data_IF_705427807474
#
_entry.id   IF_705427807474
#
_cell.length_a   1.000
_cell.length_b   1.000
_cell.length_c   1.000
_cell.angle_alpha   90.00
_cell.angle_beta   90.00
_cell.angle_gamma   90.00
#
_symmetry.space_group_name_H-M   'P 1'
#
loop_
_entity.id
_entity.type
_entity.pdbx_description
1 polymer ?
#
# COMPACT_ATOMS: atom_id res chain seq x y z
N UNK A 1 -19.56 -40.87 11.19
CA UNK A 1 -19.00 -40.87 12.51
C UNK A 1 -18.09 -41.19 12.60
N UNK A 2 -17.16 -40.47 12.76
CA UNK A 2 -16.00 -40.36 13.62
C UNK A 2 -15.37 -38.50 13.79
N UNK A 3 -15.16 -37.89 14.70
CA UNK A 3 -15.25 -36.85 14.95
C UNK A 3 -13.47 -36.50 15.56
N UNK A 4 -12.85 -35.67 15.01
CA UNK A 4 -11.83 -34.93 16.07
C UNK A 4 -11.96 -33.78 16.00
N UNK A 5 -11.85 -32.76 17.05
CA UNK A 5 -11.85 -31.67 17.59
C UNK A 5 -10.37 -32.28 18.55
N UNK A 6 -9.56 -30.45 18.26
CA UNK A 6 -8.73 -29.98 19.12
C UNK A 6 -7.65 -28.78 18.64
N UNK A 7 -8.42 -28.04 18.30
CA UNK A 7 -7.41 -26.63 19.76
C UNK A 7 -6.40 -26.41 19.49
N UNK A 8 -5.44 -25.48 19.31
CA UNK A 8 -3.93 -25.64 19.66
C UNK A 8 -4.05 -23.95 19.97
N UNK A 9 -3.70 -23.44 21.46
CA UNK A 9 -3.63 -22.53 22.37
C UNK A 9 -2.64 -22.01 22.05
N UNK A 10 -2.65 -20.55 22.59
CA UNK A 10 -1.49 -19.71 21.96
C UNK A 10 -0.80 -19.48 23.25
N UNK A 11 0.06 -19.14 23.49
CA UNK A 11 0.83 -19.30 24.48
C UNK A 11 1.32 -17.43 25.03
N UNK A 12 0.81 -17.72 26.24
CA UNK A 12 0.81 -16.05 27.17
C UNK A 12 2.28 -16.19 27.67
N UNK A 13 3.10 -14.73 27.91
CA UNK A 13 4.11 -14.65 28.09
C UNK A 13 4.22 -13.22 29.33
N UNK A 14 3.55 -13.68 30.72
CA UNK A 14 3.78 -12.48 31.99
C UNK A 14 5.12 -13.43 33.03
N UNK A 15 5.93 -13.28 33.43
CA UNK A 15 6.70 -11.88 34.01
C UNK A 15 7.88 -11.57 33.69
N UNK A 16 8.30 -10.34 33.79
CA UNK A 16 9.75 -10.10 34.66
C UNK A 16 9.97 -8.74 35.34
N UNK A 17 9.68 -8.12 36.64
CA UNK A 17 9.76 -7.30 37.54
C UNK A 17 11.28 -6.11 37.61
N UNK A 18 10.81 -4.60 37.40
CA UNK A 18 11.07 -3.50 38.45
C UNK A 18 12.87 -3.42 38.76
N UNK A 19 13.35 -2.26 38.40
CA UNK A 19 13.10 -1.20 39.41
C UNK A 19 13.80 0.14 39.16
N UNK A 20 13.78 1.34 39.12
CA UNK A 20 12.94 2.17 40.18
C UNK A 20 13.48 3.51 40.18
N UNK A 21 12.33 4.20 40.20
CA UNK A 21 12.45 6.06 41.01
C UNK A 21 13.16 6.91 40.25
N UNK A 22 12.83 7.98 40.23
CA UNK A 22 11.77 8.72 40.47
C UNK A 22 11.89 10.36 40.24
N UNK A 23 10.73 10.96 40.05
CA UNK A 23 10.15 12.70 40.26
C UNK A 23 10.62 13.81 39.65
N UNK A 24 9.68 14.67 38.85
CA UNK A 24 9.13 16.01 39.02
C UNK A 24 8.24 16.10 38.30
N UNK A 25 6.85 16.42 38.25
CA UNK A 25 5.85 17.22 38.53
C UNK A 25 6.16 18.94 37.51
N UNK A 26 4.60 19.73 37.44
CA UNK A 26 4.56 20.64 36.85
C UNK A 26 3.95 20.59 35.77
N UNK A 27 2.40 20.98 36.11
CA UNK A 27 1.45 21.90 35.57
C UNK A 27 1.07 21.99 33.91
N UNK A 28 -0.07 21.49 34.00
CA UNK A 28 -1.04 22.76 33.12
C UNK A 28 -0.55 23.80 32.38
N UNK A 29 -1.36 23.95 31.28
CA UNK A 29 -3.11 23.53 30.85
C UNK A 29 -2.59 24.02 29.31
N UNK A 30 -4.09 23.86 28.35
CA UNK A 30 -4.29 24.09 27.42
C UNK A 30 -4.69 23.39 25.81
N UNK A 31 -6.12 23.59 25.54
CA UNK A 31 -7.22 22.41 24.93
C UNK A 31 -6.81 23.41 23.25
N UNK A 32 -5.63 22.93 22.24
CA UNK A 32 -5.53 23.71 21.05
C UNK A 32 -6.26 22.61 20.00
N UNK A 33 -7.73 22.57 19.90
CA UNK A 33 -8.47 22.77 18.87
C UNK A 33 -8.23 23.69 17.67
N UNK A 34 -6.62 22.98 17.12
CA UNK A 34 -6.55 23.39 16.20
C UNK A 34 -7.13 22.33 14.61
N UNK A 35 -7.97 22.20 14.22
CA UNK A 35 -8.28 21.98 12.63
C UNK A 35 -7.70 22.65 11.52
N UNK A 36 -6.55 21.57 11.60
CA UNK A 36 -5.94 20.86 10.45
C UNK A 36 -5.85 20.62 9.23
N UNK A 37 -6.54 22.04 8.75
CA UNK A 37 -6.57 21.91 6.95
C UNK A 37 -5.74 21.22 6.16
N UNK A 38 -5.12 19.81 6.29
CA UNK A 38 -4.14 19.32 5.35
C UNK A 38 -4.84 19.01 4.11
N UNK A 39 -4.56 19.92 3.08
CA UNK A 39 -5.14 19.31 1.68
C UNK A 39 -6.64 18.96 1.45
N UNK A 40 -7.39 19.66 1.99
CA UNK A 40 -9.16 19.60 1.27
C UNK A 40 -8.68 21.05 0.21
N UNK A 41 -9.31 20.78 -0.93
CA UNK A 41 -9.78 21.87 -1.50
C UNK A 41 -11.35 22.10 -0.58
N UNK A 42 -11.63 23.15 -0.63
CA UNK A 42 -12.65 22.98 0.04
C UNK A 42 -13.95 22.80 -0.83
N UNK A 43 -13.91 22.85 -2.04
CA UNK A 43 -14.80 22.02 -2.89
C UNK A 43 -14.77 20.08 -3.27
N UNK A 44 -14.01 20.05 -2.44
CA UNK A 44 -14.48 18.16 -2.74
C UNK A 44 -15.57 17.51 -1.59
N UNK A 45 -16.26 16.73 -2.36
CA UNK A 45 -17.44 15.99 -1.24
C UNK A 45 -16.88 15.30 -0.70
N UNK A 46 -17.57 14.65 0.57
CA UNK A 46 -17.10 13.28 1.04
C UNK A 46 -17.42 12.19 0.09
N UNK A 47 -17.85 12.00 -0.70
CA UNK A 47 -18.68 10.97 -2.28
C UNK A 47 -17.07 11.08 -2.92
N UNK A 48 -16.59 12.01 -3.48
CA UNK A 48 -15.31 12.27 -3.95
C UNK A 48 -14.30 11.46 -3.69
N UNK A 49 -13.99 11.59 -2.29
CA UNK A 49 -12.99 11.82 -1.15
C UNK A 49 -13.23 9.81 -1.75
N UNK A 50 -14.43 8.95 -0.67
CA UNK A 50 -14.29 7.68 -1.28
C UNK A 50 -14.03 7.04 -2.47
N UNK A 51 -14.64 7.87 -3.56
CA UNK A 51 -14.79 7.55 -4.92
C UNK A 51 -13.18 7.71 -5.38
N UNK A 52 -12.31 8.64 -5.42
CA UNK A 52 -10.92 8.79 -5.69
C UNK A 52 -9.71 7.82 -4.94
N UNK A 53 -10.30 7.15 -4.03
CA UNK A 53 -9.42 5.88 -3.78
C UNK A 53 -9.78 4.44 -4.40
N UNK A 54 -10.90 4.55 -5.51
CA UNK A 54 -11.26 3.67 -6.15
C UNK A 54 -11.01 3.95 -7.59
N UNK A 55 -9.74 4.35 -8.25
CA UNK A 55 -10.05 4.63 -9.40
C UNK A 55 -10.39 3.17 -10.25
N UNK A 56 -11.58 3.84 -11.00
CA UNK A 56 -11.89 3.16 -12.05
C UNK A 56 -12.08 3.95 -14.23
N UNK A 57 -12.12 2.83 -14.57
CA UNK A 57 -12.10 3.34 -16.37
C UNK A 57 -12.71 4.40 -16.39
N UNK A 58 -12.60 5.63 -16.74
CA UNK A 58 -13.76 6.49 -17.24
C UNK A 58 -15.15 6.42 -17.92
N UNK A 59 -14.14 5.48 -18.93
CA UNK A 59 -15.69 5.57 -19.59
C UNK A 59 -16.27 4.20 -19.65
N UNK A 60 -16.22 3.21 -18.70
CA UNK A 60 -16.90 2.24 -18.53
C UNK A 60 -17.90 2.40 -16.93
N UNK A 61 -17.68 3.86 -16.52
CA UNK A 61 -18.94 4.32 -15.85
C UNK A 61 -19.67 3.32 -14.87
N UNK A 62 -18.59 2.41 -14.12
CA UNK A 62 -18.93 1.51 -12.95
C UNK A 62 -19.98 0.50 -12.90
N UNK A 63 -20.43 -0.22 -14.41
CA UNK A 63 -21.36 -1.30 -14.96
C UNK A 63 -20.87 -2.26 -15.32
N UNK A 64 -21.10 -3.02 -14.76
CA UNK A 64 -21.12 -4.69 -15.25
C UNK A 64 -19.48 -5.46 -15.14
N UNK A 65 -19.20 -6.29 -13.87
CA UNK A 65 -18.63 -7.59 -13.51
C UNK A 65 -16.86 -7.28 -13.91
N UNK A 66 -16.38 -6.82 -13.14
CA UNK A 66 -14.66 -6.51 -13.08
C UNK A 66 -14.38 -7.51 -12.95
N UNK A 67 -14.73 -8.96 -13.12
CA UNK A 67 -14.05 -10.08 -13.94
C UNK A 67 -14.18 -10.19 -15.00
N UNK A 68 -14.52 -9.62 -16.31
CA UNK A 68 -14.87 -9.36 -17.89
C UNK A 68 -14.00 -8.13 -18.01
N UNK A 69 -13.06 -7.41 -18.06
CA UNK A 69 -12.33 -6.71 -19.03
C UNK A 69 -11.35 -7.23 -19.60
N UNK A 70 -11.43 -7.97 -21.22
CA UNK A 70 -10.86 -8.38 -21.95
C UNK A 70 -9.87 -6.88 -22.79
N UNK A 71 -9.16 -6.78 -22.39
CA UNK A 71 -7.97 -5.79 -23.19
C UNK A 71 -7.45 -7.14 -24.27
N UNK A 72 -7.40 -7.08 -25.53
CA UNK A 72 -7.14 -7.66 -26.39
C UNK A 72 -6.52 -7.39 -26.63
N UNK A 73 -5.03 -7.33 -26.42
CA UNK A 73 -3.76 -6.53 -27.49
C UNK A 73 -4.02 -7.07 -28.76
N UNK A 74 -4.21 -6.35 -30.04
CA UNK A 74 -3.89 -6.49 -31.70
C UNK A 74 -2.39 -6.60 -31.96
N UNK A 75 -1.82 -7.96 -32.17
CA UNK A 75 -0.60 -7.59 -32.48
C UNK A 75 -0.13 -7.27 -34.14
N UNK A 76 -1.14 -7.34 -34.55
CA UNK A 76 -0.96 -6.44 -36.26
C UNK A 76 -0.97 -5.59 -36.36
N UNK A 77 -2.14 -4.59 -35.48
CA UNK A 77 -1.98 -3.25 -35.53
C UNK A 77 -1.23 -2.33 -34.66
N UNK A 78 -0.70 -2.80 -33.16
CA UNK A 78 -0.02 -2.68 -31.87
C UNK A 78 -0.67 -1.47 -30.80
N UNK A 79 -2.42 -1.84 -30.90
CA UNK A 79 -3.31 -1.07 -29.87
C UNK A 79 -4.20 -2.14 -29.54
N UNK A 80 -4.65 -1.20 -27.98
CA UNK A 80 -5.67 -2.12 -26.95
C UNK A 80 -6.74 -1.21 -27.61
N UNK A 81 -7.36 -2.43 -27.84
CA UNK A 81 -9.15 -2.56 -28.21
C UNK A 81 -10.11 -2.72 -27.03
N UNK A 82 -10.85 -1.48 -26.57
CA UNK A 82 -12.11 -2.14 -26.03
C UNK A 82 -13.47 -2.51 -26.72
N UNK A 83 -13.53 -3.84 -26.53
CA UNK A 83 -14.62 -4.51 -26.88
C UNK A 83 -15.83 -3.76 -27.09
N UNK A 84 -15.84 -3.24 -26.08
CA UNK A 84 -16.93 -2.31 -25.37
C UNK A 84 -17.32 -0.99 -26.29
N UNK A 85 -16.60 -0.47 -26.87
CA UNK A 85 -16.92 0.93 -27.38
C UNK A 85 -16.25 0.82 -28.95
N UNK A 86 -15.46 0.21 -29.33
CA UNK A 86 -15.15 -0.17 -30.33
C UNK A 86 -14.01 0.94 -31.51
N UNK A 87 -13.11 1.03 -30.73
CA UNK A 87 -12.49 2.88 -31.27
C UNK A 87 -11.13 2.79 -30.59
N UNK A 88 -10.37 3.63 -31.57
CA UNK A 88 -8.67 3.54 -31.51
C UNK A 88 -8.50 4.74 -31.07
N UNK A 89 -7.23 4.99 -30.31
CA UNK A 89 -7.10 5.98 -29.65
C UNK A 89 -5.07 6.67 -30.27
N UNK A 90 -4.95 7.20 -31.10
CA UNK A 90 -4.04 8.27 -31.46
C UNK A 90 -3.90 9.32 -31.19
N UNK A 91 -3.69 10.50 -30.88
CA UNK A 91 -1.36 10.26 -31.42
C UNK A 91 -0.90 11.53 -30.74
N UNK A 92 0.93 11.28 -30.68
CA UNK A 92 1.64 12.54 -30.85
C UNK A 92 2.31 13.65 -29.66
N UNK A 93 2.96 12.93 -29.12
CA UNK A 93 3.93 13.62 -27.77
C UNK A 93 4.46 12.45 -27.19
N UNK A 94 5.13 11.71 -27.21
CA UNK A 94 4.32 10.10 -27.73
C UNK A 94 5.08 9.04 -26.42
N UNK A 95 6.57 9.39 -26.17
CA UNK A 95 6.89 8.45 -24.72
C UNK A 95 6.13 8.61 -23.55
N UNK A 96 6.48 10.03 -22.85
CA UNK A 96 6.26 10.25 -21.54
C UNK A 96 4.20 9.86 -21.72
N UNK A 97 3.48 10.33 -22.32
CA UNK A 97 2.42 10.14 -22.42
C UNK A 97 2.04 8.27 -22.81
N UNK A 98 2.57 7.57 -23.19
CA UNK A 98 2.42 6.05 -23.03
C UNK A 98 3.03 5.68 -22.00
N UNK A 99 3.23 6.00 -21.37
CA UNK A 99 4.02 5.33 -19.99
C UNK A 99 2.44 5.74 -19.26
N UNK A 100 2.20 7.30 -19.19
CA UNK A 100 0.46 7.40 -18.56
C UNK A 100 -0.54 7.06 -18.92
N UNK A 101 -0.33 6.25 -20.25
CA UNK A 101 -1.81 5.43 -21.01
C UNK A 101 -1.44 3.74 -20.40
N UNK A 102 -0.36 3.31 -20.13
CA UNK A 102 0.22 2.08 -19.39
C UNK A 102 0.01 2.08 -18.10
N UNK A 103 -0.06 2.85 -17.08
CA UNK A 103 -0.07 2.86 -16.02
C UNK A 103 -1.73 3.49 -14.86
N UNK A 104 -2.17 3.79 -15.95
CA UNK A 104 -4.00 4.65 -15.79
C UNK A 104 -3.43 6.55 -15.47
N UNK A 105 -2.23 7.25 -15.42
CA UNK A 105 -2.15 8.09 -14.99
C UNK A 105 -0.76 8.57 -13.88
N UNK A 106 -0.54 9.67 -13.75
CA UNK A 106 0.49 9.33 -12.88
C UNK A 106 -0.18 10.43 -11.43
N UNK A 107 0.03 9.75 -10.29
CA UNK A 107 -0.23 10.06 -9.08
C UNK A 107 0.55 10.68 -8.58
N UNK A 108 0.59 11.98 -7.90
CA UNK A 108 1.42 12.45 -7.16
C UNK A 108 1.05 12.52 -5.70
N UNK A 109 2.08 12.60 -4.80
CA UNK A 109 1.85 13.06 -3.54
C UNK A 109 0.42 13.80 -3.35
N UNK A 110 0.20 14.58 -4.26
CA UNK A 110 -0.51 15.82 -3.63
C UNK A 110 -2.31 15.43 -4.10
N UNK A 111 -2.35 14.05 -4.71
CA UNK A 111 -3.19 13.37 -4.95
C UNK A 111 -3.86 12.26 -4.21
N UNK A 112 -2.89 12.05 -3.52
CA UNK A 112 -3.09 10.57 -2.27
C UNK A 112 -3.77 11.29 -0.97
N UNK A 113 -5.07 10.89 -0.48
CA UNK A 113 -5.61 11.06 0.30
C UNK A 113 -5.01 9.93 1.97
N UNK A 114 -4.95 10.30 2.88
CA UNK A 114 -4.46 10.14 3.74
C UNK A 114 -5.55 9.65 4.51
N UNK A 115 -4.82 7.97 5.50
CA UNK A 115 -5.46 7.28 5.48
C UNK A 115 -6.47 7.75 6.69
N UNK A 116 -5.85 8.68 7.77
CA UNK A 116 -6.90 8.93 9.10
C UNK A 116 -8.25 9.88 8.24
N UNK A 117 -8.22 10.88 7.24
CA UNK A 117 -8.82 11.75 6.92
C UNK A 117 -9.83 10.46 5.97
N UNK A 118 -9.57 9.89 5.08
CA UNK A 118 -10.39 8.52 4.35
C UNK A 118 -11.29 7.70 5.50
N UNK A 119 -10.63 7.21 6.83
CA UNK A 119 -11.32 5.99 7.41
C UNK A 119 -12.16 7.24 8.41
N UNK A 120 -12.17 8.38 8.98
CA UNK A 120 -13.09 9.53 9.52
C UNK A 120 -14.23 9.80 8.35
N UNK A 121 -14.11 10.20 7.43
CA UNK A 121 -15.71 10.27 6.36
C UNK A 121 -16.14 8.60 6.47
N UNK A 122 -15.16 7.48 5.83
CA UNK A 122 -15.84 6.23 5.97
C UNK A 122 -16.54 5.64 7.41
N UNK A 123 -16.50 5.90 8.22
CA UNK A 123 -17.17 5.36 9.68
C UNK A 123 -18.05 6.71 9.69
N UNK A 124 -17.72 7.64 9.42
CA UNK A 124 -19.05 8.70 9.81
C UNK A 124 -19.76 8.41 8.82
N UNK A 125 -19.80 8.08 7.69
CA UNK A 125 -20.64 7.55 6.89
C UNK A 125 -21.68 6.28 7.16
N UNK A 126 -20.80 5.12 6.87
CA UNK A 126 -21.28 3.77 7.39
C UNK A 126 -21.26 3.10 8.69
N UNK A 127 -20.11 3.24 10.07
CA UNK A 127 -20.36 3.20 11.28
C UNK A 127 -20.27 4.71 12.19
N UNK A 128 -21.54 5.35 12.10
CA UNK A 128 -21.74 6.08 12.95
C UNK A 128 -21.68 6.31 14.23
N UNK A 129 -22.12 4.92 14.65
CA UNK A 129 -22.03 4.26 16.22
C UNK A 129 -20.34 4.67 16.81
N UNK A 130 -19.42 4.63 15.71
CA UNK A 130 -18.36 4.67 16.03
C UNK A 130 -17.44 5.73 16.99
N UNK A 131 -18.05 6.74 16.65
CA UNK A 131 -18.09 8.19 17.31
C UNK A 131 -18.66 8.29 18.47
N UNK A 132 -19.66 7.40 19.07
CA UNK A 132 -20.57 8.00 20.16
C UNK A 132 -19.67 7.73 21.62
N UNK A 133 -19.37 8.56 22.10
CA UNK A 133 -18.28 8.73 23.64
C UNK A 133 -18.82 7.56 24.83
N UNK A 134 -20.81 7.29 24.70
CA UNK A 134 -20.78 6.26 25.86
C UNK A 134 -20.50 4.40 25.51
N UNK A 135 -19.92 4.16 24.19
CA UNK A 135 -19.32 3.10 23.96
C UNK A 135 -18.28 2.88 23.28
N UNK A 136 -17.17 2.24 24.57
CA UNK A 136 -15.92 1.81 24.76
C UNK A 136 -15.21 1.15 23.19
N UNK A 137 -14.50 2.45 22.80
CA UNK A 137 -14.27 1.88 20.96
C UNK A 137 -14.41 0.36 21.24
N UNK A 138 -15.06 0.57 19.75
CA UNK A 138 -16.50 -1.17 18.84
C UNK A 138 -15.19 -2.25 18.88
N UNK A 139 -13.76 -2.06 18.42
CA UNK A 139 -12.89 -2.83 17.48
C UNK A 139 -11.84 -2.66 18.84
N UNK A 140 -11.42 -3.93 19.45
CA UNK A 140 -9.93 -4.48 19.64
C UNK A 140 -9.17 -4.23 19.18
N UNK A 141 -8.69 -3.29 19.26
CA UNK A 141 -7.60 -2.60 18.20
C UNK A 141 -5.96 -3.24 19.34
N UNK A 142 -5.22 -3.30 18.24
CA UNK A 142 -4.22 -4.17 18.53
C UNK A 142 -3.11 -2.58 18.83
N UNK A 143 -3.00 -1.86 18.04
CA UNK A 143 -2.37 -0.47 18.46
C UNK A 143 -3.41 0.36 19.41
N UNK A 144 -2.67 1.60 20.01
CA UNK A 144 -3.41 3.16 20.28
C UNK A 144 -3.50 3.49 19.03
N UNK A 145 -4.22 4.48 19.33
CA UNK A 145 -4.77 5.92 18.30
C UNK A 145 -3.20 6.74 18.59
N UNK A 146 -2.93 6.70 17.51
CA UNK A 146 -1.51 7.75 17.27
C UNK A 146 -1.91 8.62 15.55
N UNK A 147 -2.27 9.99 16.43
CA UNK A 147 -2.80 10.82 14.83
C UNK A 147 -1.77 11.28 14.13
N UNK A 148 -0.32 11.23 14.66
CA UNK A 148 0.84 11.63 13.99
C UNK A 148 1.22 10.62 13.32
N UNK A 149 1.46 9.21 13.39
CA UNK A 149 1.78 7.78 12.59
C UNK A 149 0.50 7.63 11.74
N UNK A 150 -0.97 8.13 12.26
CA UNK A 150 -1.94 8.14 11.62
C UNK A 150 -1.55 8.97 9.57
N UNK A 151 -1.19 10.13 9.88
CA UNK A 151 -0.84 11.08 8.90
C UNK A 151 -0.01 10.84 8.32
N UNK A 152 0.82 9.52 8.70
CA UNK A 152 2.04 9.23 7.74
C UNK A 152 1.48 7.92 6.91
N UNK A 153 0.31 7.52 6.69
CA UNK A 153 0.39 6.46 5.56
C UNK A 153 -1.12 6.74 5.17
N UNK A 154 -1.69 5.70 4.02
CA UNK A 154 -2.49 6.49 3.13
C UNK A 154 -2.97 4.81 2.34
N UNK A 155 -4.46 4.46 1.77
CA UNK A 155 -4.47 3.55 1.24
C UNK A 155 -5.04 3.84 -0.59
N UNK A 156 -4.54 3.15 -1.46
CA UNK A 156 -4.95 3.57 -2.68
C UNK A 156 -5.13 2.36 -3.66
N UNK A 157 -6.16 2.40 -3.97
CA UNK A 157 -6.54 1.36 -5.52
C UNK A 157 -6.32 1.89 -6.39
N UNK A 158 -4.96 1.01 -6.96
CA UNK A 158 -4.63 1.23 -8.36
C UNK A 158 -2.89 -0.02 -8.74
N UNK A 159 -1.83 0.94 -9.12
CA UNK A 159 -0.88 0.32 -9.01
C UNK A 159 0.48 1.18 -8.71
N UNK A 160 1.49 0.74 -8.51
CA UNK A 160 2.64 1.47 -7.59
C UNK A 160 3.45 1.84 -8.79
N UNK A 161 3.24 1.33 -9.80
CA UNK A 161 4.28 2.13 -11.21
C UNK A 161 3.25 3.30 -11.53
N UNK A 162 2.64 4.22 -11.36
CA UNK A 162 1.68 5.16 -11.69
C UNK A 162 2.34 6.28 -10.93
N UNK A 163 2.63 5.68 -9.47
CA UNK A 163 3.38 6.66 -8.30
C UNK A 163 4.28 8.04 -8.46
N UNK A 164 4.45 9.17 -8.69
CA UNK A 164 5.66 10.13 -8.53
C UNK A 164 6.19 10.14 -7.30
N UNK A 165 6.70 9.61 -6.71
CA UNK A 165 6.78 9.64 -4.87
C UNK A 165 8.77 8.79 -5.21
N UNK A 166 9.16 8.72 -4.18
CA UNK A 166 10.79 8.32 -4.11
C UNK A 166 10.97 7.00 -3.84
N UNK A 167 10.48 6.03 -3.69
CA UNK A 167 10.39 4.85 -4.15
C UNK A 167 9.19 4.09 -3.96
N UNK A 168 9.37 3.04 -5.20
CA UNK A 168 7.65 2.10 -5.49
C UNK A 168 8.07 0.95 -5.18
N UNK A 169 7.51 0.24 -3.90
CA UNK A 169 7.98 -1.55 -4.14
C UNK A 169 7.69 -2.06 -5.18
N UNK A 170 8.18 -3.02 -5.75
CA UNK A 170 7.74 -4.18 -6.66
C UNK A 170 8.03 -5.74 -5.86
N UNK A 171 6.84 -6.51 -6.05
CA UNK A 171 6.99 -7.73 -5.56
C UNK A 171 7.83 -8.52 -6.78
N UNK A 172 9.08 -8.87 -6.36
CA UNK A 172 10.09 -9.50 -7.49
C UNK A 172 9.83 -11.07 -7.39
N UNK A 173 10.34 -11.31 -8.33
CA UNK A 173 10.78 -13.12 -8.21
C UNK A 173 12.54 -13.40 -7.70
N UNK A 174 13.00 -14.46 -7.64
CA UNK A 174 14.47 -14.06 -7.34
C UNK A 174 15.73 -13.56 -8.26
N UNK A 175 14.90 -13.89 -9.83
CA UNK A 175 15.98 -13.04 -11.05
C UNK A 175 16.04 -12.04 -11.40
N UNK A 176 14.90 -11.14 -10.25
CA UNK A 176 14.50 -9.96 -10.52
C UNK A 176 14.63 -9.37 -12.16
N UNK A 177 13.61 -10.20 -12.72
CA UNK A 177 13.62 -10.16 -14.11
C UNK A 177 11.90 -9.72 -14.65
N UNK A 178 11.47 -9.26 -15.53
CA UNK A 178 9.47 -9.43 -15.77
C UNK A 178 9.65 -11.08 -15.85
N UNK A 179 8.22 -10.77 -15.06
CA UNK A 179 7.60 -12.31 -15.45
C UNK A 179 6.37 -12.32 -16.24
N UNK A 180 5.79 -13.61 -15.81
CA UNK A 180 4.73 -13.59 -16.99
C UNK A 180 3.20 -12.90 -16.93
N UNK A 181 3.67 -11.94 -15.61
CA UNK A 181 2.48 -10.98 -15.90
C UNK A 181 2.33 -9.94 -13.94
N UNK A 182 1.67 -9.46 -13.46
CA UNK A 182 1.89 -8.59 -12.21
C UNK A 182 2.34 -7.13 -12.42
N UNK A 183 2.77 -6.78 -10.56
CA UNK A 183 3.50 -5.75 -11.02
C UNK A 183 4.75 -5.62 -10.81
N UNK A 184 5.25 -6.96 -10.88
CA UNK A 184 6.71 -6.82 -11.47
C UNK A 184 6.52 -7.10 -12.75
N UNK A 185 6.07 -7.37 -13.45
CA UNK A 185 6.22 -7.34 -14.97
C UNK A 185 5.73 -6.15 -16.03
N UNK A 186 4.47 -5.13 -14.93
CA UNK A 186 4.66 -3.50 -15.36
C UNK A 186 5.79 -2.55 -15.06
N UNK A 187 6.21 -2.66 -13.62
CA UNK A 187 7.30 -1.96 -13.64
C UNK A 187 8.47 -2.54 -14.33
N UNK A 188 9.02 -3.29 -14.20
CA UNK A 188 10.17 -3.57 -15.58
C UNK A 188 9.48 -3.13 -17.40
N UNK A 189 8.10 -3.36 -17.48
CA UNK A 189 7.90 -2.90 -18.88
C UNK A 189 7.84 -1.49 -18.83
N UNK A 190 7.73 -0.38 -18.09
CA UNK A 190 7.82 0.82 -17.39
C UNK A 190 8.99 1.36 -17.01
N UNK A 191 9.69 0.84 -16.96
CA UNK A 191 11.09 1.14 -16.43
C UNK A 191 12.01 1.11 -17.72
N UNK A 192 12.27 -0.14 -17.99
CA UNK A 192 12.62 -0.35 -19.54
C UNK A 192 13.73 -1.17 -19.59
N UNK A 193 14.54 -0.98 -20.17
CA UNK A 193 15.44 -1.58 -20.60
C UNK A 193 17.09 -1.54 -19.53
N UNK A 194 17.02 0.17 -18.99
CA UNK A 194 17.88 0.08 -18.03
C UNK A 194 17.70 -0.88 -16.65
N UNK A 195 16.24 -0.02 -16.32
CA UNK A 195 15.63 -1.35 -14.95
C UNK A 195 16.33 -2.52 -15.21
N UNK A 196 16.16 -3.18 -16.36
CA UNK A 196 16.43 -4.45 -16.54
C UNK A 196 18.13 -4.63 -16.30
N UNK A 197 18.63 -4.08 -17.07
CA UNK A 197 20.19 -4.11 -16.97
C UNK A 197 20.96 -4.38 -15.63
N UNK A 198 20.23 -3.26 -14.73
CA UNK A 198 20.61 -3.18 -13.27
C UNK A 198 20.27 -3.99 -12.40
N UNK A 199 19.04 -4.59 -12.25
CA UNK A 199 18.34 -5.86 -11.96
C UNK A 199 19.31 -6.99 -12.37
N UNK A 200 19.91 -7.30 -13.34
CA UNK A 200 20.75 -8.09 -13.72
C UNK A 200 22.19 -7.89 -13.13
N UNK A 201 22.68 -7.21 -12.49
CA UNK A 201 23.65 -6.79 -11.92
C UNK A 201 23.89 -7.55 -10.52
N UNK A 202 22.43 -7.38 -10.06
CA UNK A 202 21.97 -7.38 -8.42
C UNK A 202 21.22 -9.06 -8.46
N UNK A 203 21.02 -9.49 -8.82
CA UNK A 203 20.39 -11.24 -9.55
C UNK A 203 21.73 -11.82 -9.22
N UNK A 204 20.61 -13.12 -8.62
CA UNK A 204 20.01 -13.43 -7.65
C UNK A 204 19.58 -12.97 -6.51
N UNK A 205 18.28 -12.48 -6.23
CA UNK A 205 18.34 -12.02 -4.83
C UNK A 205 17.11 -12.91 -3.77
N UNK A 206 18.09 -13.60 -2.84
CA UNK A 206 16.91 -14.38 -1.87
C UNK A 206 16.11 -14.08 -1.70
N UNK A 207 15.16 -15.04 -1.01
CA UNK A 207 13.69 -14.87 -0.86
C UNK A 207 13.42 -14.11 0.50
N UNK A 208 12.88 -13.38 1.21
CA UNK A 208 12.69 -12.21 2.63
C UNK A 208 13.77 -11.25 2.36
N UNK A 209 14.45 -10.80 1.20
CA UNK A 209 15.18 -9.75 1.18
C UNK A 209 14.68 -8.74 -0.02
N UNK A 210 14.69 -7.36 0.56
CA UNK A 210 14.71 -6.56 -1.11
C UNK A 210 16.21 -5.87 -1.21
N UNK A 211 16.13 -5.60 -2.87
CA UNK A 211 17.23 -4.79 -3.07
C UNK A 211 16.68 -3.61 -3.86
N UNK A 212 17.53 -2.45 -3.87
CA UNK A 212 17.11 -0.87 -4.34
C UNK A 212 17.73 -0.96 -6.11
N UNK A 213 16.65 -0.09 -6.79
CA UNK A 213 17.19 0.06 -8.11
C UNK A 213 16.69 1.06 -8.06
N UNK A 214 17.44 2.17 -9.25
CA UNK A 214 16.82 3.20 -9.77
C UNK A 214 15.77 3.03 -10.35
N UNK A 215 14.65 3.56 -10.74
CA UNK A 215 13.48 3.76 -11.45
C UNK A 215 13.51 3.91 -12.45
N UNK A 216 14.13 4.77 -13.20
CA UNK A 216 14.49 4.61 -14.58
C UNK A 216 13.23 5.70 -15.53
N UNK A 217 12.75 4.96 -15.98
CA UNK A 217 11.11 5.52 -17.14
C UNK A 217 10.29 5.56 -15.69
N UNK A 218 9.66 4.80 -14.92
CA UNK A 218 8.86 5.10 -13.65
C UNK A 218 9.31 6.88 -13.73
N UNK A 219 7.45 7.00 -12.72
CA UNK A 219 7.37 8.73 -12.52
C UNK A 219 8.32 8.58 -11.14
N UNK A 220 8.68 7.45 -10.25
CA UNK A 220 9.20 7.23 -9.10
C UNK A 220 10.73 7.23 -9.16
N UNK A 221 11.49 7.87 -7.66
CA UNK A 221 13.05 7.73 -8.08
C UNK A 221 13.83 6.27 -7.94
N UNK A 222 12.90 5.20 -7.43
CA UNK A 222 13.51 3.93 -6.86
C UNK A 222 12.49 3.25 -7.45
N UNK A 223 12.78 1.87 -7.40
CA UNK A 223 12.68 1.04 -6.89
C UNK A 223 13.09 0.04 -6.14
N UNK A 224 11.94 -0.22 -4.72
CA UNK A 224 12.32 -1.50 -3.92
C UNK A 224 11.75 -2.85 -3.97
N UNK A 225 13.13 -3.80 -5.06
CA UNK A 225 12.70 -5.20 -5.38
C UNK A 225 12.53 -5.81 -4.14
N UNK A 226 11.26 -6.18 -3.79
CA UNK A 226 11.15 -7.44 -2.67
C UNK A 226 10.69 -8.94 -2.94
N UNK A 227 11.69 -9.85 -2.49
CA UNK A 227 11.25 -10.89 -3.20
C UNK A 227 10.38 -11.55 -1.85
N UNK A 228 9.29 -12.01 -2.62
CA UNK A 228 8.49 -12.66 -1.68
C UNK A 228 8.75 -13.82 -1.29
N UNK A 229 8.09 -14.70 -0.25
CA UNK A 229 8.35 -16.18 -0.64
C UNK A 229 7.30 -16.70 -1.18
N UNK A 230 7.54 -18.24 -2.21
CA UNK A 230 6.82 -18.40 -2.92
C UNK A 230 6.40 -19.81 -2.41
N UNK A 231 6.39 -19.73 -1.20
CA UNK A 231 5.89 -20.98 -0.43
C UNK A 231 5.42 -19.61 0.89
N UNK A 232 4.15 -20.67 1.48
CA UNK A 232 3.25 -19.69 2.39
C UNK A 232 4.10 -19.65 3.64
N UNK A 233 5.17 -19.39 3.94
CA UNK A 233 5.85 -18.82 4.81
C UNK A 233 5.78 -17.14 5.58
N UNK A 234 5.31 -16.94 6.56
CA UNK A 234 5.17 -15.73 7.30
C UNK A 234 6.42 -15.19 8.04
N UNK A 235 7.62 -16.14 8.25
CA UNK A 235 8.97 -15.29 8.63
C UNK A 235 9.99 -14.36 7.70
N UNK A 236 9.68 -15.47 6.32
CA UNK A 236 10.52 -14.96 4.88
C UNK A 236 9.59 -13.66 4.26
N UNK A 237 8.04 -13.55 4.67
CA UNK A 237 7.20 -12.42 4.29
C UNK A 237 7.86 -10.91 5.41
N UNK A 238 8.28 -11.10 6.39
CA UNK A 238 7.92 -10.66 7.36
C UNK A 238 9.84 -10.02 7.28
N UNK A 239 11.00 -10.87 7.27
CA UNK A 239 11.97 -10.43 6.43
C UNK A 239 12.30 -9.57 5.60
N UNK A 240 11.19 -10.40 4.23
CA UNK A 240 11.52 -9.17 3.04
C UNK A 240 11.00 -7.78 3.32
N UNK A 241 9.95 -6.90 4.16
CA UNK A 241 9.14 -6.28 4.51
C UNK A 241 10.43 -5.10 5.70
N UNK A 242 10.87 -5.81 6.58
CA UNK A 242 11.86 -5.32 7.45
C UNK A 242 13.49 -5.33 6.66
N UNK A 243 13.79 -5.98 5.28
CA UNK A 243 14.51 -5.61 4.32
C UNK A 243 14.35 -4.07 3.91
N UNK A 244 13.33 -4.54 3.42
CA UNK A 244 13.22 -3.03 2.37
C UNK A 244 12.51 -1.54 3.44
N UNK A 245 12.77 -1.83 4.66
CA UNK A 245 12.08 -1.10 5.84
C UNK A 245 13.94 -0.66 6.24
N UNK A 246 14.71 -1.50 6.29
CA UNK A 246 16.43 -1.00 6.48
C UNK A 246 16.52 -0.05 5.46
N UNK A 247 16.47 -0.44 4.19
CA UNK A 247 16.66 0.12 3.28
C UNK A 247 16.11 2.08 2.70
N UNK A 248 14.50 2.27 3.61
CA UNK A 248 14.13 2.93 3.54
C UNK A 248 15.28 4.41 4.27
N UNK A 249 15.58 3.14 5.48
CA UNK A 249 15.77 3.99 6.70
C UNK A 249 17.50 4.65 6.49
N UNK A 250 18.21 3.89 5.62
CA UNK A 250 19.63 4.00 5.30
C UNK A 250 19.68 4.87 3.88
N UNK A 251 18.58 5.39 3.68
CA UNK A 251 18.49 6.15 2.33
C UNK A 251 17.90 7.46 2.38
N UNK A 252 18.57 8.35 2.66
CA UNK A 252 18.48 10.08 2.87
C UNK A 252 17.15 10.47 1.91
N UNK A 253 17.15 10.49 0.69
CA UNK A 253 16.60 10.59 -0.60
C UNK A 253 15.40 10.19 -0.09
N UNK A 254 14.98 9.24 0.13
CA UNK A 254 13.58 8.51 0.48
C UNK A 254 12.77 8.86 1.75
N UNK A 255 11.91 9.95 1.39
CA UNK A 255 10.33 10.17 2.37
C UNK A 255 9.06 10.07 1.92
N UNK A 256 9.01 9.35 0.77
CA UNK A 256 7.91 8.92 0.27
C UNK A 256 8.24 7.12 0.01
N UNK A 257 7.37 6.16 0.62
CA UNK A 257 7.55 5.12 -0.18
C UNK A 257 5.84 4.17 -0.41
N UNK A 258 5.67 3.64 -1.72
CA UNK A 258 4.74 3.21 -2.07
C UNK A 258 4.62 1.45 -2.14
N UNK A 259 3.79 0.77 -1.15
CA UNK A 259 4.13 -0.57 -0.98
C UNK A 259 2.53 -1.29 -1.89
N UNK A 260 3.14 -2.62 -2.22
CA UNK A 260 2.31 -2.97 -3.26
C UNK A 260 1.57 -4.22 -1.89
N UNK A 261 1.28 -5.31 -2.59
CA UNK A 261 0.60 -6.63 -1.81
C UNK A 261 1.34 -7.91 -2.23
N UNK A 262 2.81 -7.92 -1.61
CA UNK A 262 3.71 -8.74 -1.61
C UNK A 262 2.85 -9.83 -1.60
N UNK A 263 3.81 -11.33 -2.36
CA UNK A 263 2.99 -12.85 -2.84
C UNK A 263 1.80 -13.13 -2.55
N UNK A 264 0.67 -12.08 -2.89
CA UNK A 264 -0.94 -12.23 -2.29
C UNK A 264 -1.21 -13.17 -4.22
N UNK A 265 -0.79 -12.44 -5.59
CA UNK A 265 -1.29 -12.58 -6.62
C UNK A 265 -0.54 -13.84 -6.81
N UNK A 266 0.45 -14.37 -7.95
CA UNK A 266 0.98 -15.34 -8.53
C UNK A 266 1.57 -16.45 -7.43
N UNK A 267 1.93 -16.01 -6.53
CA UNK A 267 2.23 -16.71 -5.43
C UNK A 267 1.02 -17.56 -4.54
N UNK A 268 0.17 -16.63 -4.32
CA UNK A 268 -1.46 -17.46 -3.68
C UNK A 268 -0.74 -17.52 -2.16
N UNK A 269 -0.59 -16.45 -1.69
CA UNK A 269 -0.27 -16.20 -0.49
C UNK A 269 -1.97 -15.67 0.32
N UNK A 270 -2.39 -16.05 1.18
CA UNK A 270 -3.53 -15.53 2.18
C UNK A 270 -3.32 -14.50 2.04
N UNK A 271 -4.45 -13.45 1.41
CA UNK A 271 -4.74 -12.44 1.61
C UNK A 271 -4.51 -11.77 2.74
N UNK A 272 -5.09 -12.15 3.99
CA UNK A 272 -5.31 -11.65 5.27
C UNK A 272 -3.85 -11.82 6.11
N UNK A 273 -3.16 -13.04 5.65
CA UNK A 273 -1.84 -13.03 6.49
C UNK A 273 -1.25 -11.99 5.64
N UNK A 274 -1.30 -11.95 4.50
CA UNK A 274 0.16 -11.25 4.08
C UNK A 274 -0.67 -9.71 4.81
N UNK A 275 -1.39 -9.21 4.56
CA UNK A 275 -1.72 -7.79 4.94
C UNK A 275 -1.90 -7.67 6.46
N UNK A 276 -1.95 -8.51 6.89
CA UNK A 276 -1.70 -8.43 8.59
C UNK A 276 0.12 -8.19 8.75
N UNK A 277 0.75 -9.06 7.78
CA UNK A 277 2.06 -8.79 7.85
C UNK A 277 2.09 -7.36 7.56
N UNK A 278 2.37 -6.84 6.51
CA UNK A 278 2.41 -5.60 5.79
C UNK A 278 2.37 -4.60 6.71
N UNK A 279 1.19 -4.25 7.35
CA UNK A 279 0.39 -3.79 8.30
C UNK A 279 1.60 -3.61 9.93
N UNK A 280 1.66 -4.66 9.90
CA UNK A 280 2.62 -4.66 11.29
C UNK A 280 3.66 -4.07 11.78
N UNK A 281 4.37 -5.02 10.15
CA UNK A 281 5.55 -4.89 10.48
C UNK A 281 5.99 -2.75 9.84
N UNK A 282 4.93 -2.35 9.04
CA UNK A 282 4.83 -0.96 8.62
C UNK A 282 4.81 -0.18 9.96
N UNK A 283 3.80 -0.61 10.62
CA UNK A 283 3.41 0.11 11.65
C UNK A 283 4.48 -0.34 13.01
N UNK A 284 4.73 -1.55 13.27
CA UNK A 284 6.07 -1.32 14.11
C UNK A 284 6.97 -0.34 13.78
N UNK A 285 7.46 -0.30 12.33
CA UNK A 285 8.31 0.72 12.11
C UNK A 285 8.51 1.88 12.19
N UNK A 286 7.07 2.57 12.04
CA UNK A 286 6.51 4.17 12.07
C UNK A 286 6.55 4.52 13.55
N UNK A 287 6.12 3.71 14.41
CA UNK A 287 6.37 3.48 15.90
C UNK A 287 8.04 4.09 16.67
N UNK A 288 8.99 3.88 15.47
CA UNK A 288 10.18 4.42 15.79
C UNK A 288 11.17 5.22 14.84
N UNK A 289 9.86 5.19 13.71
CA UNK A 289 11.05 6.35 12.54
C UNK A 289 9.89 7.38 11.47
N UNK A 290 8.81 7.36 12.70
CA UNK A 290 7.48 8.45 12.19
C UNK A 290 8.14 9.19 11.55
N UNK A 291 9.11 10.56 11.86
CA UNK A 291 10.41 11.55 11.77
C UNK A 291 11.00 11.67 10.40
N UNK A 292 11.31 10.14 10.12
CA UNK A 292 12.40 9.92 9.00
C UNK A 292 11.10 9.84 7.41
N UNK A 293 9.97 9.73 7.79
CA UNK A 293 8.83 9.34 6.48
C UNK A 293 7.94 10.70 6.67
N UNK A 294 7.63 11.19 5.29
CA UNK A 294 6.57 11.75 5.22
C UNK A 294 5.03 11.31 4.63
N UNK A 295 4.94 10.08 3.69
CA UNK A 295 4.29 9.48 3.36
C UNK A 295 4.56 7.61 3.55
N UNK A 296 3.55 6.76 3.72
CA UNK A 296 3.60 5.36 3.16
C UNK A 296 2.01 5.24 2.99
N UNK A 297 2.16 4.99 1.11
CA UNK A 297 1.07 4.75 0.19
C UNK A 297 0.87 2.59 0.55
N UNK A 298 -0.39 2.68 1.02
CA UNK A 298 -0.47 0.75 0.42
C UNK A 298 -1.16 0.94 -1.16
N UNK A 299 -0.53 0.40 -2.20
CA UNK A 299 -1.36 0.36 -3.30
C UNK A 299 -1.61 -1.20 -4.09
N UNK A 300 -2.79 -1.40 -3.70
CA UNK A 300 -3.48 -2.40 -4.01
C UNK A 300 -4.51 -2.02 -5.34
N UNK A 301 -4.41 -3.21 -6.00
CA UNK A 301 -5.33 -3.33 -7.53
C UNK A 301 -6.27 -4.08 -7.82
N UNK A 302 -6.82 -5.27 -6.58
CA UNK A 302 -7.58 -6.34 -5.96
C UNK A 302 -8.71 -5.63 -5.51
N UNK A 303 -9.95 -5.42 -5.60
CA UNK A 303 -10.54 -5.34 -4.57
C UNK A 303 -10.50 -5.79 -3.50
N UNK A 304 -10.61 -7.26 -3.49
CA UNK A 304 -10.89 -7.66 -1.88
C UNK A 304 -9.69 -7.90 -1.14
N UNK A 305 -8.59 -7.33 -1.74
CA UNK A 305 -7.37 -7.36 -1.46
C UNK A 305 -7.53 -5.50 -0.19
N UNK A 306 -8.01 -4.54 -1.24
CA UNK A 306 -8.24 -3.25 -0.60
C UNK A 306 -9.41 -3.33 0.54
N UNK A 307 -10.26 -4.21 0.79
CA UNK A 307 -11.17 -4.38 1.50
C UNK A 307 -10.77 -4.75 2.72
N UNK A 308 -9.42 -5.87 2.87
CA UNK A 308 -8.91 -6.34 3.85
C UNK A 308 -8.00 -5.38 4.19
N UNK A 309 -7.13 -4.60 3.36
CA UNK A 309 -6.00 -3.60 3.97
C UNK A 309 -6.95 -2.66 4.80
N UNK A 310 -8.22 -1.85 4.28
CA UNK A 310 -9.32 -0.85 4.49
C UNK A 310 -9.27 -1.38 6.03
N UNK A 311 -10.04 -2.72 6.29
CA UNK A 311 -10.54 -3.50 6.92
C UNK A 311 -9.66 -3.26 8.51
N UNK A 312 -8.54 -4.28 8.11
CA UNK A 312 -7.28 -4.07 9.25
C UNK A 312 -6.90 -2.98 9.51
N UNK A 313 -6.92 -2.14 8.82
CA UNK A 313 -6.02 -0.32 9.45
C UNK A 313 -7.01 0.10 9.98
N UNK A 314 -8.45 0.01 9.74
CA UNK A 314 -9.00 0.89 10.45
C UNK A 314 -9.21 -0.09 11.97
N UNK A 315 -9.77 -1.24 11.84
CA UNK A 315 -10.01 -2.21 13.14
C UNK A 315 -8.54 -2.35 14.36
N UNK A 316 -7.49 -2.81 13.56
CA UNK A 316 -6.04 -2.99 14.16
C UNK A 316 -5.24 -2.32 14.27
N UNK A 317 -4.95 -1.51 13.39
CA UNK A 317 -3.17 -1.02 13.21
C UNK A 317 -2.95 0.47 13.19
N UNK A 318 -4.35 1.06 12.06
CA UNK A 318 -4.45 2.18 12.09
C UNK A 318 -5.73 3.03 12.70
N UNK A 319 -6.05 2.56 13.72
CA UNK A 319 -7.25 3.23 14.20
C UNK A 319 -7.29 4.50 14.56
N UNK A 320 -8.47 5.61 13.92
CA UNK A 320 -9.16 6.81 14.17
C UNK A 320 -9.72 7.38 15.49
N UNK A 321 -9.79 8.77 15.62
CA UNK A 321 -10.94 8.75 16.70
C UNK A 321 -11.38 10.11 16.44
#
# INVERSE_FOLDING_TARGET
MTNCENKSTFPNKEEEKKSKTQLKSGTETETDTETDTETYTESDSDNEILDRNLHFCEICNGNDDITKIPSVYCKECDHYYCEHHNQIIHSSKEKQKHLRKRIGGVITIKDIIRFHAYANIFLKKFYPEYFKEEEKNTFKTIYKVNNLINKKVALLMGNSASLAIDAVQNSANIGLLHGGGGINSLIHKVGGIKLTQECKKLSPVQSGNTVLTKAYNLPSKYVLHTVGPSNKHPDLLRKAYKSLFQIVKEKDDISTVGLCAVAVGTYGFPIDLATNIALEITRDWLEKNSDSIELITFVVNDKRVFDCYQELMIKLYFPVK
#
